data_IF_401405376489
#
_entry.id   IF_401405376489
#
_cell.length_a   1.000
_cell.length_b   1.000
_cell.length_c   1.000
_cell.angle_alpha   90.00
_cell.angle_beta   90.00
_cell.angle_gamma   90.00
#
_symmetry.space_group_name_H-M   'P 1'
#
loop_
_entity.id
_entity.type
_entity.pdbx_description
1 polymer ?
#
# COMPACT_ATOMS: atom_id res chain seq x y z
N UNK A 1 -22.77 -12.62 -12.27
CA UNK A 1 -21.47 -11.82 -12.33
C UNK A 1 -20.39 -12.46 -11.32
N UNK A 2 -19.63 -13.12 -11.67
CA UNK A 2 -18.89 -14.23 -11.14
C UNK A 2 -17.60 -13.18 -11.18
N UNK A 3 -17.21 -12.83 -9.65
CA UNK A 3 -15.84 -12.74 -9.66
C UNK A 3 -15.28 -13.35 -8.44
N UNK A 4 -13.85 -14.00 -8.94
CA UNK A 4 -12.79 -14.57 -7.81
C UNK A 4 -12.75 -15.99 -9.21
N UNK A 5 -11.94 -16.39 -9.57
CA UNK A 5 -11.51 -16.91 -10.10
C UNK A 5 -10.83 -17.34 -8.83
N UNK A 6 -10.24 -18.75 -9.08
CA UNK A 6 -9.83 -19.52 -7.96
C UNK A 6 -8.80 -18.97 -7.05
N UNK A 7 -8.23 -18.64 -6.25
CA UNK A 7 -7.49 -17.14 -5.67
C UNK A 7 -6.11 -18.23 -5.12
N UNK A 8 -5.73 -19.49 -5.81
CA UNK A 8 -4.82 -20.19 -5.42
C UNK A 8 -3.39 -19.53 -5.86
N UNK A 9 -2.63 -19.02 -5.16
CA UNK A 9 -1.54 -18.18 -5.74
C UNK A 9 -0.33 -19.16 -6.29
N UNK A 10 -0.81 -18.78 -7.27
CA UNK A 10 0.74 -19.34 -8.22
C UNK A 10 1.92 -19.63 -7.09
N UNK A 11 3.05 -20.49 -8.21
CA UNK A 11 4.08 -20.64 -7.21
C UNK A 11 4.15 -19.38 -6.67
N UNK A 12 4.72 -18.97 -5.10
CA UNK A 12 5.59 -17.90 -4.97
C UNK A 12 6.88 -17.66 -5.82
N UNK A 13 6.54 -16.44 -6.33
CA UNK A 13 7.76 -15.87 -7.13
C UNK A 13 8.80 -15.91 -5.74
N UNK A 14 10.38 -16.62 -5.77
CA UNK A 14 10.78 -16.50 -4.21
C UNK A 14 11.03 -14.81 -4.51
N UNK A 15 10.46 -14.04 -2.56
CA UNK A 15 11.20 -13.28 -2.32
C UNK A 15 12.36 -12.94 -2.62
N UNK A 16 12.73 -11.78 -3.47
CA UNK A 16 13.95 -11.20 -3.43
C UNK A 16 14.26 -10.55 -1.82
N UNK A 17 15.61 -10.38 -1.32
CA UNK A 17 15.89 -10.39 -0.26
C UNK A 17 17.26 -9.72 -0.24
N UNK A 18 17.22 -8.52 0.71
CA UNK A 18 19.25 -7.71 0.81
C UNK A 18 18.69 -7.27 2.01
N UNK A 19 20.46 -7.83 2.96
CA UNK A 19 20.81 -7.37 4.33
C UNK A 19 19.99 -9.18 4.87
N UNK A 20 20.37 -8.86 6.26
CA UNK A 20 20.24 -10.03 7.40
C UNK A 20 20.48 -8.75 8.82
N UNK A 21 20.73 -9.75 9.71
CA UNK A 21 20.66 -8.77 11.46
C UNK A 21 21.88 -8.74 11.46
N UNK A 22 23.17 -8.78 10.41
CA UNK A 22 24.45 -8.94 11.29
C UNK A 22 24.96 -7.30 10.23
N UNK A 23 24.18 -7.18 9.08
CA UNK A 23 24.54 -5.94 8.28
C UNK A 23 23.59 -4.75 8.35
N UNK A 24 24.64 -3.53 8.21
CA UNK A 24 23.69 -2.52 8.14
C UNK A 24 24.14 -1.99 6.41
N UNK A 25 22.60 -1.66 6.34
CA UNK A 25 22.12 -1.45 4.75
C UNK A 25 22.94 0.10 5.04
N UNK A 26 23.55 0.49 3.63
CA UNK A 26 23.77 1.75 3.29
C UNK A 26 22.43 2.58 2.23
N UNK A 27 22.24 3.71 2.26
CA UNK A 27 21.43 4.17 1.04
C UNK A 27 21.57 4.15 -0.23
N UNK A 28 22.88 3.81 -0.60
CA UNK A 28 23.09 3.24 -1.80
C UNK A 28 22.46 1.62 -2.42
N UNK A 29 23.02 0.78 -1.27
CA UNK A 29 22.48 -0.61 -1.20
C UNK A 29 20.73 -0.85 -1.56
N UNK A 30 20.21 0.03 -0.76
CA UNK A 30 18.34 -0.16 -0.33
C UNK A 30 17.93 0.68 -1.77
N UNK A 31 18.70 1.58 -2.24
CA UNK A 31 18.17 2.40 -3.48
C UNK A 31 18.35 1.47 -5.04
N UNK A 32 19.81 1.01 -5.20
CA UNK A 32 20.16 -0.16 -6.22
C UNK A 32 19.08 -1.43 -6.16
N UNK A 33 18.62 -2.09 -4.72
CA UNK A 33 17.72 -2.83 -4.94
C UNK A 33 16.53 -2.77 -5.44
N UNK A 34 15.51 -1.68 -4.74
CA UNK A 34 14.61 -1.14 -5.04
C UNK A 34 14.56 -0.96 -6.49
N UNK A 35 15.21 -0.34 -7.00
CA UNK A 35 15.50 -0.10 -8.66
C UNK A 35 15.81 -1.30 -9.48
N UNK A 36 16.25 -2.06 -8.60
CA UNK A 36 16.84 -3.69 -9.51
C UNK A 36 14.99 -4.92 -9.51
N UNK A 37 14.67 -4.23 -8.53
CA UNK A 37 13.21 -4.90 -8.84
C UNK A 37 12.49 -4.28 -8.88
N UNK A 38 12.25 -3.29 -8.91
CA UNK A 38 10.57 -2.45 -10.32
C UNK A 38 11.23 -2.28 -11.37
N UNK A 39 12.90 -2.90 -12.03
CA UNK A 39 13.06 -3.25 -13.31
C UNK A 39 12.54 -4.40 -14.08
N UNK A 40 12.84 -4.72 -13.12
CA UNK A 40 12.49 -6.20 -13.26
C UNK A 40 10.60 -6.73 -13.41
N UNK A 41 10.20 -5.70 -13.18
CA UNK A 41 8.68 -5.51 -13.37
C UNK A 41 8.01 -4.79 -14.51
N UNK A 42 6.60 -4.94 -15.34
CA UNK A 42 5.68 -4.75 -16.39
C UNK A 42 5.29 -3.14 -16.01
N UNK A 43 6.05 -2.40 -15.27
CA UNK A 43 5.18 -0.83 -14.86
C UNK A 43 5.11 -0.02 -16.40
N UNK A 44 5.97 -0.59 -17.64
CA UNK A 44 5.77 0.68 -18.34
C UNK A 44 4.65 1.10 -18.52
N UNK A 45 3.97 2.42 -19.11
CA UNK A 45 2.84 2.90 -19.63
C UNK A 45 1.36 2.46 -18.63
N UNK A 46 1.78 1.87 -16.91
CA UNK A 46 0.94 1.40 -16.44
C UNK A 46 1.04 2.97 -15.15
N UNK A 47 -0.61 2.83 -14.57
CA UNK A 47 -0.90 3.29 -13.45
C UNK A 47 -0.16 3.19 -12.19
N UNK A 48 0.52 3.75 -11.15
CA UNK A 48 0.76 2.97 -10.06
C UNK A 48 0.28 3.78 -9.02
N UNK A 49 -0.11 3.51 -7.86
CA UNK A 49 -0.85 3.19 -6.71
C UNK A 49 0.45 2.91 -5.69
N UNK A 50 1.37 3.80 -4.82
CA UNK A 50 2.32 3.48 -3.91
C UNK A 50 1.12 3.74 -2.06
N UNK A 51 1.44 2.40 -1.81
CA UNK A 51 0.91 2.45 -0.22
C UNK A 51 1.95 2.29 0.18
N UNK A 52 1.70 3.82 1.64
CA UNK A 52 2.50 3.96 2.62
C UNK A 52 2.34 4.16 3.75
N UNK A 53 3.02 3.81 4.81
CA UNK A 53 2.14 3.95 6.24
C UNK A 53 1.66 5.42 6.34
N UNK A 54 1.50 5.87 7.50
CA UNK A 54 1.51 6.96 8.26
C UNK A 54 2.45 7.12 9.47
N UNK A 55 2.57 8.20 9.81
CA UNK A 55 3.99 8.41 10.52
C UNK A 55 4.03 7.95 12.29
N UNK A 56 3.01 7.08 12.54
CA UNK A 56 2.73 6.06 13.78
C UNK A 56 3.87 5.11 13.42
N UNK A 57 4.35 4.58 12.26
CA UNK A 57 5.26 3.74 11.71
C UNK A 57 6.57 4.28 11.39
N UNK A 58 7.90 3.50 12.35
CA UNK A 58 9.31 3.69 11.48
C UNK A 58 9.17 2.94 10.71
N UNK A 59 9.80 3.83 9.61
CA UNK A 59 9.77 3.37 7.74
C UNK A 59 11.03 4.61 7.26
N UNK A 60 11.90 4.13 6.73
CA UNK A 60 12.59 5.07 6.07
C UNK A 60 11.71 5.62 4.61
N UNK A 61 10.96 6.21 4.58
CA UNK A 61 9.94 6.32 3.31
C UNK A 61 10.66 7.53 2.86
N UNK A 62 11.41 8.55 2.87
CA UNK A 62 11.95 9.09 2.34
C UNK A 62 12.94 8.87 1.69
N UNK A 63 13.97 7.87 2.29
CA UNK A 63 14.68 6.95 1.05
C UNK A 63 13.76 5.96 -0.01
N UNK A 64 12.94 4.93 0.73
CA UNK A 64 11.88 4.33 -0.29
C UNK A 64 11.81 5.05 -1.35
N UNK A 65 10.97 6.44 -0.83
CA UNK A 65 10.18 6.59 -1.81
C UNK A 65 11.22 7.41 -2.92
N UNK A 66 12.02 7.91 -2.69
CA UNK A 66 13.25 8.50 -3.80
C UNK A 66 13.51 7.24 -4.76
N UNK A 67 14.03 6.16 -3.74
CA UNK A 67 14.51 4.77 -5.00
C UNK A 67 12.75 4.66 -5.58
N UNK A 68 11.47 4.03 -5.35
CA UNK A 68 10.61 4.07 -5.92
C UNK A 68 10.47 5.44 -7.34
N UNK A 69 10.44 6.22 -6.95
CA UNK A 69 9.91 7.56 -7.80
C UNK A 69 11.31 7.59 -8.40
N UNK A 70 12.43 6.99 -8.77
CA UNK A 70 13.29 7.51 -9.51
C UNK A 70 13.25 6.53 -10.37
N UNK A 71 12.67 5.26 -9.71
CA UNK A 71 12.85 4.23 -11.11
C UNK A 71 11.20 3.64 -11.64
N UNK A 72 10.80 4.37 -11.21
CA UNK A 72 9.13 4.42 -11.82
C UNK A 72 8.49 5.92 -13.08
N UNK A 73 9.82 7.29 -12.66
CA UNK A 73 9.36 8.32 -12.90
C UNK A 73 9.67 7.90 -14.64
N UNK A 74 8.78 8.65 -15.44
CA UNK A 74 9.17 8.45 -16.82
C UNK A 74 8.36 6.91 -17.74
N UNK A 75 8.30 6.21 -16.71
CA UNK A 75 8.07 4.68 -17.19
C UNK A 75 6.76 4.82 -17.01
N UNK A 76 5.60 5.10 -16.13
CA UNK A 76 4.58 5.05 -15.89
C UNK A 76 3.43 6.27 -16.30
N UNK A 77 2.26 5.98 -16.81
CA UNK A 77 1.29 7.03 -16.84
C UNK A 77 1.03 7.92 -15.54
N UNK A 78 0.82 7.46 -14.73
CA UNK A 78 0.55 8.10 -13.26
C UNK A 78 0.92 7.39 -12.38
N UNK A 79 1.38 8.16 -11.31
CA UNK A 79 2.05 7.73 -9.70
C UNK A 79 1.24 8.66 -8.85
N UNK A 80 0.72 7.34 -7.71
CA UNK A 80 -0.30 7.89 -6.72
C UNK A 80 0.87 7.38 -5.47
N UNK A 81 0.58 8.46 -4.49
CA UNK A 81 1.21 7.87 -2.79
C UNK A 81 0.22 7.87 -2.09
N UNK A 82 -0.29 6.81 -1.89
CA UNK A 82 -1.40 7.03 -0.88
C UNK A 82 -1.29 6.45 0.72
N UNK A 83 -1.46 7.56 1.44
CA UNK A 83 -0.82 7.21 2.44
C UNK A 83 -1.99 6.05 3.64
N UNK A 84 -1.53 5.07 4.42
CA UNK A 84 -2.60 4.23 4.61
C UNK A 84 -3.28 4.94 6.03
N UNK A 85 -3.57 6.02 6.14
CA UNK A 85 -3.82 6.31 7.95
C UNK A 85 -4.71 4.93 8.80
N UNK A 86 -5.23 4.09 7.86
CA UNK A 86 -6.18 3.57 8.82
C UNK A 86 -7.49 3.88 9.13
N UNK A 87 -7.38 4.90 10.54
CA UNK A 87 -9.26 5.36 11.24
C UNK A 87 -8.33 6.55 11.96
N UNK A 88 -6.46 7.04 11.45
CA UNK A 88 -5.89 7.94 12.04
C UNK A 88 -6.59 9.20 11.39
N UNK A 89 -6.16 10.54 11.99
CA UNK A 89 -6.72 11.73 11.45
C UNK A 89 -5.52 12.07 10.13
N UNK A 90 -6.37 12.85 9.00
CA UNK A 90 -5.32 13.46 8.02
C UNK A 90 -4.34 14.17 8.33
N UNK A 91 -3.24 13.83 7.80
CA UNK A 91 -1.79 14.42 7.70
C UNK A 91 -1.79 15.73 7.07
N UNK A 92 -1.35 17.06 7.66
CA UNK A 92 -1.23 18.23 6.31
C UNK A 92 -0.36 18.08 5.84
N UNK A 93 -0.48 18.91 5.04
CA UNK A 93 0.47 19.46 3.96
C UNK A 93 2.00 19.03 4.72
N UNK A 94 2.51 19.62 5.59
CA UNK A 94 3.58 19.99 6.02
C UNK A 94 4.05 18.73 6.91
N UNK A 95 3.11 17.86 7.44
CA UNK A 95 2.96 16.37 8.01
C UNK A 95 3.76 15.33 7.14
N UNK A 96 3.20 15.97 5.73
CA UNK A 96 3.30 14.68 4.63
C UNK A 96 4.42 15.15 4.10
N UNK A 97 4.66 16.51 3.81
CA UNK A 97 6.08 16.85 3.23
C UNK A 97 7.37 15.88 3.94
N UNK A 98 7.58 16.37 5.28
CA UNK A 98 8.58 16.07 6.51
C UNK A 98 8.56 14.17 6.68
N UNK A 99 7.22 13.44 6.17
CA UNK A 99 6.79 12.44 6.50
C UNK A 99 7.75 11.31 4.92
N UNK A 100 7.32 12.12 3.76
CA UNK A 100 7.85 11.40 2.66
C UNK A 100 9.08 12.33 1.85
N UNK A 101 9.63 13.32 2.77
CA UNK A 101 11.11 13.32 2.65
C UNK A 101 11.29 14.56 1.52
N UNK A 102 10.51 15.90 1.12
CA UNK A 102 10.32 16.68 0.47
C UNK A 102 9.78 18.39 1.19
N UNK A 103 10.23 19.41 0.86
CA UNK A 103 10.36 20.31 1.71
C UNK A 103 8.31 20.79 1.33
N UNK A 104 7.83 21.77 2.46
CA UNK A 104 6.06 21.75 2.46
C UNK A 104 6.13 22.98 0.94
N UNK A 105 4.89 22.15 0.01
CA UNK A 105 5.13 23.17 -1.43
C UNK A 105 5.96 22.40 -2.82
N UNK A 106 6.80 21.81 -2.02
CA UNK A 106 7.77 21.67 -3.07
C UNK A 106 7.58 20.41 -3.78
N UNK A 107 6.51 19.27 -3.72
CA UNK A 107 6.28 18.14 -4.06
C UNK A 107 6.44 18.12 -5.42
N UNK A 108 6.01 18.81 -6.81
CA UNK A 108 6.22 18.52 -7.84
C UNK A 108 7.95 18.98 -7.98
N UNK A 109 8.35 19.70 -7.26
CA UNK A 109 10.13 19.86 -7.52
C UNK A 109 10.74 18.53 -7.38
N UNK A 110 10.94 18.28 -6.19
CA UNK A 110 10.55 17.06 -5.56
C UNK A 110 10.75 15.54 -6.20
N UNK A 111 9.18 15.12 -6.79
CA UNK A 111 8.88 14.17 -7.05
C UNK A 111 7.63 14.27 -7.88
N UNK A 112 8.21 15.03 -9.36
CA UNK A 112 7.26 15.46 -10.35
C UNK A 112 6.65 14.69 -10.67
N UNK A 113 5.14 14.82 -11.64
CA UNK A 113 4.44 13.80 -11.94
C UNK A 113 3.70 13.12 -10.71
N UNK A 114 4.61 13.26 -9.29
CA UNK A 114 3.26 12.63 -8.20
C UNK A 114 2.43 12.96 -7.67
N UNK A 115 1.40 12.34 -7.26
CA UNK A 115 0.21 13.11 -6.33
C UNK A 115 0.17 12.23 -5.27
N UNK A 116 -0.07 13.35 -3.82
CA UNK A 116 0.30 12.40 -3.20
C UNK A 116 -1.84 12.83 -1.73
N UNK A 117 -1.86 11.60 -1.33
CA UNK A 117 -3.05 11.73 -1.10
C UNK A 117 -3.42 11.02 0.52
N UNK A 118 -4.32 12.06 1.25
CA UNK A 118 -4.52 10.63 2.31
C UNK A 118 -5.85 9.87 2.27
N UNK A 119 -5.47 8.78 2.86
CA UNK A 119 -6.73 7.86 2.95
C UNK A 119 -7.87 8.26 3.73
N UNK A 120 -8.73 8.94 3.09
CA UNK A 120 -9.87 10.19 3.81
C UNK A 120 -11.41 9.04 4.11
N UNK A 121 -10.72 7.81 4.86
CA UNK A 121 -11.86 6.38 5.33
C UNK A 121 -12.77 7.21 6.01
N UNK A 122 -13.13 8.68 6.18
CA UNK A 122 -14.26 8.85 6.64
C UNK A 122 -15.44 9.42 5.65
N UNK A 123 -14.98 9.35 4.46
CA UNK A 123 -15.61 9.37 3.32
C UNK A 123 -16.07 8.56 2.92
N UNK A 124 -17.37 8.60 2.57
CA UNK A 124 -17.88 7.20 1.49
C UNK A 124 -17.25 6.89 0.11
N UNK A 125 -17.71 8.56 -0.48
CA UNK A 125 -16.95 8.17 -2.09
C UNK A 125 -15.70 7.51 -1.69
N UNK A 126 -14.34 7.55 -1.25
CA UNK A 126 -13.15 6.94 -0.86
C UNK A 126 -13.14 5.86 -1.11
N UNK A 127 -14.17 5.01 -1.22
CA UNK A 127 -14.34 3.64 -1.46
C UNK A 127 -15.14 2.79 -2.67
N UNK A 128 -14.91 1.73 -3.05
CA UNK A 128 -15.28 1.07 -3.79
C UNK A 128 -15.74 -0.43 -3.55
N UNK A 129 -17.32 -0.59 -4.01
CA UNK A 129 -17.75 -1.88 -3.20
C UNK A 129 -17.40 -2.88 -4.09
N UNK A 130 -16.74 -4.13 -3.98
CA UNK A 130 -16.37 -5.12 -4.41
C UNK A 130 -17.13 -6.15 -4.23
N UNK A 131 -18.34 -5.82 -3.68
CA UNK A 131 -19.16 -7.34 -3.29
C UNK A 131 -18.81 -7.47 -1.47
N UNK A 132 -19.46 -8.79 -1.27
CA UNK A 132 -19.44 -9.07 -0.23
C UNK A 132 -18.80 -10.70 -0.07
N UNK A 133 -17.65 -10.96 1.19
CA UNK A 133 -17.89 -12.42 0.95
C UNK A 133 -18.61 -13.12 2.03
N UNK A 134 -19.42 -14.13 1.66
CA UNK A 134 -20.37 -14.33 2.10
C UNK A 134 -19.97 -15.39 3.59
N UNK A 135 -21.21 -14.98 4.22
CA UNK A 135 -21.09 -15.73 5.88
C UNK A 135 -20.65 -17.53 5.93
N UNK A 136 -21.07 -18.17 4.84
CA UNK A 136 -20.69 -19.42 4.87
C UNK A 136 -19.09 -19.46 4.67
N UNK A 137 -18.94 -18.46 3.73
CA UNK A 137 -17.16 -18.83 3.65
C UNK A 137 -15.94 -17.95 4.70
N UNK A 138 -17.42 -17.04 4.89
CA UNK A 138 -16.43 -16.49 6.51
C UNK A 138 -16.20 -17.52 7.60
N UNK A 139 -16.99 -18.44 8.22
CA UNK A 139 -17.59 -19.69 8.76
C UNK A 139 -16.42 -20.65 8.69
N UNK A 140 -16.07 -20.62 7.05
CA UNK A 140 -14.87 -22.34 6.46
C UNK A 140 -13.90 -21.20 7.38
N UNK A 141 -13.77 -20.48 6.35
CA UNK A 141 -12.11 -19.66 7.29
C UNK A 141 -12.29 -19.14 8.46
N UNK A 142 -12.83 -19.12 9.15
CA UNK A 142 -12.66 -18.84 10.84
C UNK A 142 -13.02 -20.49 11.86
N UNK A 143 -13.45 -21.41 10.92
CA UNK A 143 -13.06 -22.89 11.31
C UNK A 143 -14.65 -23.14 12.63
N UNK A 144 -15.53 -21.92 12.08
CA UNK A 144 -17.06 -21.89 12.46
C UNK A 144 -16.84 -20.91 13.47
N UNK A 145 -15.83 -19.95 13.54
CA UNK A 145 -15.95 -19.41 14.78
C UNK A 145 -16.63 -17.92 14.60
N UNK A 146 -17.08 -17.46 12.99
CA UNK A 146 -17.59 -16.27 12.87
C UNK A 146 -18.39 -16.42 11.64
N UNK A 147 -19.58 -16.38 11.64
CA UNK A 147 -20.37 -16.36 10.62
C UNK A 147 -21.27 -15.24 10.58
N UNK A 148 -20.89 -14.22 9.19
CA UNK A 148 -21.39 -12.81 9.23
C UNK A 148 -21.07 -12.84 7.52
N UNK A 149 -21.65 -11.60 6.69
CA UNK A 149 -21.47 -11.40 5.48
C UNK A 149 -20.44 -10.15 5.62
N UNK A 150 -19.40 -10.11 4.89
CA UNK A 150 -18.23 -9.32 5.10
C UNK A 150 -17.88 -8.35 3.79
N UNK A 151 -18.47 -6.92 3.45
CA UNK A 151 -18.26 -6.37 2.47
C UNK A 151 -17.04 -5.84 2.22
N UNK A 152 -16.98 -5.91 1.02
CA UNK A 152 -14.97 -6.03 0.29
C UNK A 152 -15.28 -4.36 0.06
N UNK A 153 -14.58 -3.70 0.67
CA UNK A 153 -14.31 -2.15 0.62
C UNK A 153 -12.94 -1.76 0.30
N UNK A 154 -12.64 -1.19 -0.76
CA UNK A 154 -11.34 -0.90 -1.13
C UNK A 154 -11.14 0.55 -1.66
N UNK A 155 -9.83 1.17 -1.11
CA UNK A 155 -9.59 2.65 -0.97
C UNK A 155 -9.64 2.94 -3.20
N UNK A 156 -10.33 4.29 -3.55
CA UNK A 156 -10.66 4.33 -4.87
C UNK A 156 -9.28 4.13 -5.61
N UNK A 157 -8.49 4.93 -5.13
CA UNK A 157 -7.29 5.00 -5.48
C UNK A 157 -6.33 3.62 -5.81
N UNK A 158 -6.42 2.79 -4.85
CA UNK A 158 -6.14 1.33 -4.79
C UNK A 158 -6.58 0.54 -6.51
N UNK A 159 -8.10 0.89 -6.80
CA UNK A 159 -8.90 -0.30 -7.63
C UNK A 159 -8.82 0.85 -8.87
N UNK A 160 -8.62 2.04 -9.04
CA UNK A 160 -8.68 2.57 -10.52
C UNK A 160 -7.28 2.46 -11.03
N UNK A 161 -6.23 2.06 -10.21
CA UNK A 161 -4.85 2.13 -10.63
C UNK A 161 -4.84 0.87 -11.19
N UNK A 162 -3.96 0.72 -12.45
CA UNK A 162 -2.89 -0.56 -12.95
C UNK A 162 -2.30 -1.21 -12.18
N UNK A 163 -2.07 -0.66 -11.06
CA UNK A 163 -0.81 -1.87 -9.87
C UNK A 163 -1.12 -0.93 -9.23
N UNK A 164 -1.27 -1.57 -7.85
CA UNK A 164 -0.90 -1.57 -6.38
C UNK A 164 0.56 -1.64 -5.52
N UNK A 165 1.39 -0.85 -5.36
CA UNK A 165 3.12 -0.70 -4.73
C UNK A 165 2.81 -0.86 -3.08
N UNK A 166 2.78 -1.94 -2.28
CA UNK A 166 2.74 -1.78 -1.00
C UNK A 166 4.45 -1.59 -0.55
N UNK A 167 4.48 -0.59 -0.20
CA UNK A 167 5.63 -0.05 0.63
C UNK A 167 6.11 0.21 2.38
N UNK A 168 6.20 -0.50 2.44
CA UNK A 168 6.25 -0.05 4.42
C UNK A 168 6.55 -1.66 5.07
N UNK A 169 6.87 -1.43 6.36
CA UNK A 169 7.20 -2.69 7.06
C UNK A 169 6.07 -3.44 7.60
N UNK A 170 6.41 -4.85 7.38
CA UNK A 170 5.62 -5.65 7.75
C UNK A 170 6.06 -6.42 9.21
N UNK A 171 5.30 -6.54 10.17
CA UNK A 171 5.86 -6.73 11.48
C UNK A 171 4.59 -8.05 12.22
N UNK A 172 4.96 -9.05 13.12
CA UNK A 172 3.99 -9.40 13.58
C UNK A 172 2.97 -8.82 14.56
N UNK A 173 1.83 -9.04 15.09
CA UNK A 173 0.81 -8.38 15.56
C UNK A 173 0.23 -8.79 16.32
N UNK A 174 -0.14 -8.58 17.62
CA UNK A 174 -0.76 -9.18 19.02
C UNK A 174 -2.41 -9.69 18.35
N UNK A 175 -2.86 -8.63 18.06
CA UNK A 175 -4.33 -9.24 18.01
C UNK A 175 -5.00 -9.37 16.31
N UNK A 176 -3.76 -8.53 15.62
CA UNK A 176 -4.44 -9.18 13.92
C UNK A 176 -3.41 -10.02 13.18
N UNK A 177 -2.44 -10.58 13.74
CA UNK A 177 -1.38 -11.51 13.40
C UNK A 177 -0.14 -10.58 12.93
N UNK A 178 -0.71 -9.92 11.84
CA UNK A 178 0.44 -9.43 10.55
C UNK A 178 -0.23 -7.17 10.81
N UNK A 179 0.49 -6.55 10.89
CA UNK A 179 0.82 -5.06 10.62
C UNK A 179 1.56 -5.13 9.50
N UNK A 180 0.71 -4.01 8.86
CA UNK A 180 1.52 -3.33 7.37
C UNK A 180 0.87 -4.73 6.35
N UNK A 181 1.70 -4.45 4.88
CA UNK A 181 1.33 -5.73 4.09
C UNK A 181 0.06 -5.08 3.16
N UNK A 182 -0.90 -6.39 2.86
CA UNK A 182 -1.87 -6.07 1.60
C UNK A 182 -3.33 -4.89 2.96
N UNK A 183 -2.60 -5.50 4.23
CA UNK A 183 -3.41 -4.31 5.11
C UNK A 183 -3.96 -2.96 4.73
N UNK A 184 -2.93 -1.90 4.09
CA UNK A 184 -2.96 -0.80 3.73
C UNK A 184 -3.95 -0.60 3.01
N UNK A 185 -4.50 -2.06 1.98
CA UNK A 185 -5.39 -1.43 1.15
C UNK A 185 -6.78 -1.62 1.42
N UNK A 186 -7.08 -1.84 2.73
CA UNK A 186 -8.58 -1.90 3.28
C UNK A 186 -8.63 -1.82 4.70
N UNK A 187 -8.91 -0.69 5.17
CA UNK A 187 -8.70 -0.09 6.23
C UNK A 187 -10.06 0.72 6.70
N UNK A 188 -11.31 -0.29 6.72
CA UNK A 188 -12.57 -0.01 6.89
C UNK A 188 -13.21 -0.91 7.51
N UNK A 189 -13.84 -1.41 8.69
CA UNK A 189 -14.44 -2.10 9.17
C UNK A 189 -15.60 -1.23 9.79
N UNK A 190 -16.78 -0.84 8.47
CA UNK A 190 -17.80 -0.30 9.06
C UNK A 190 -18.73 -1.08 9.51
N UNK A 191 -18.98 -1.50 10.74
CA UNK A 191 -20.36 -1.96 11.28
C UNK A 191 -21.51 -0.97 10.61
N UNK A 192 -22.35 -1.77 9.62
CA UNK A 192 -23.64 -0.78 9.56
C UNK A 192 -24.21 -0.77 10.82
N UNK A 193 -24.34 0.21 11.44
CA UNK A 193 -25.74 -0.13 12.52
C UNK A 193 -26.74 -0.09 11.90
#
# INVERSE_FOLDING_TARGET
>A
MTLIGDPRPGPAASAARVGDASIVLDDEVVSAFVAEQLAAHPFDGRSVCVLVPDHTRTCPLPLLLRAVHGALHGRVTRLTVLVALGTHAPMSEEALASHLGYAAGELAGTYPGTTVVNHEWWKPETFVDLGTVPASRIAELSEGRMSLDVPVLLNRAVVEHDVALVVGPVLPHEVVGISGGNKYCSNRWSRRR
#
